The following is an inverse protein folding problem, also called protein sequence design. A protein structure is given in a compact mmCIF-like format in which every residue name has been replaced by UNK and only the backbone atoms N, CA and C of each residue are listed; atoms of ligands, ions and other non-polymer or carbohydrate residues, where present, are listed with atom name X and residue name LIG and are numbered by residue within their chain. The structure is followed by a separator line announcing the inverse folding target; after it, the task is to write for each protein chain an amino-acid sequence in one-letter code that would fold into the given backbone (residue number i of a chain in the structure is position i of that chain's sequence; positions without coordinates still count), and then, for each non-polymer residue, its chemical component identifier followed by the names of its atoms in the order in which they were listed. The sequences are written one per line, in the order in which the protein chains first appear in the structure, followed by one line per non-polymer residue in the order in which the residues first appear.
data_IF_927784940288
#
_entry.id   IF_927784940288
#
_cell.length_a   1.000
_cell.length_b   1.000
_cell.length_c   1.000
_cell.angle_alpha   90.00
_cell.angle_beta   90.00
_cell.angle_gamma   90.00
#
_symmetry.space_group_name_H-M   'P 1'
#
loop_
_entity.id
_entity.type
_entity.pdbx_description
1 polymer ?
#
# COMPACT_ATOMS: atom_id res chain seq x y z
N UNK A 1 -25.95 71.81 -8.47
CA UNK A 1 -25.94 70.70 -6.88
C UNK A 1 -25.43 69.57 -7.17
N UNK A 2 -24.32 69.65 -6.45
CA UNK A 2 -23.51 68.75 -6.15
C UNK A 2 -22.35 67.53 -6.94
N UNK A 3 -21.32 68.26 -7.27
CA UNK A 3 -20.36 67.12 -7.44
C UNK A 3 -19.69 66.51 -6.43
N UNK A 4 -19.71 64.61 -6.68
CA UNK A 4 -18.84 64.22 -5.19
C UNK A 4 -17.77 63.91 -5.82
N UNK A 5 -16.57 64.62 -5.46
CA UNK A 5 -14.98 64.14 -6.16
C UNK A 5 -14.75 63.29 -4.73
N UNK A 6 -14.24 61.73 -5.21
CA UNK A 6 -13.43 61.02 -4.42
C UNK A 6 -12.32 60.72 -4.22
N UNK A 7 -11.58 61.62 -3.46
CA UNK A 7 -9.87 62.14 -3.14
C UNK A 7 -9.50 60.69 -2.71
N UNK A 8 -8.62 60.15 -3.60
CA UNK A 8 -6.96 59.34 -3.38
C UNK A 8 -6.79 58.91 -1.68
N UNK A 9 -6.22 58.05 -1.77
CA UNK A 9 -5.25 57.62 -0.49
C UNK A 9 -4.73 56.05 -1.04
N UNK A 10 -3.50 56.27 -2.43
CA UNK A 10 -2.62 55.06 -1.93
C UNK A 10 -1.69 55.29 -1.18
N UNK A 11 -1.32 53.78 -0.15
CA UNK A 11 0.61 54.18 0.69
C UNK A 11 0.79 53.09 -0.60
N UNK A 12 1.80 53.55 -1.37
CA UNK A 12 3.01 53.67 -1.13
C UNK A 12 4.10 52.71 0.02
N UNK A 13 4.86 51.53 -0.61
CA UNK A 13 6.35 51.35 -0.62
C UNK A 13 6.60 50.14 0.81
N UNK A 14 6.41 49.29 0.30
CA UNK A 14 7.70 48.15 1.26
C UNK A 14 8.29 47.02 -0.23
N UNK A 15 9.37 48.03 -0.73
CA UNK A 15 10.42 47.18 -1.31
C UNK A 15 11.68 46.36 -0.42
N UNK A 16 11.70 45.58 -0.39
CA UNK A 16 12.83 44.92 0.44
C UNK A 16 13.42 44.15 -0.42
N UNK A 17 14.34 44.40 -1.15
CA UNK A 17 15.80 44.23 -0.95
C UNK A 17 16.28 43.14 -1.16
N UNK A 18 16.65 42.80 -2.20
CA UNK A 18 17.88 41.42 -2.84
C UNK A 18 18.90 41.55 -2.26
N UNK A 19 19.14 40.30 -1.68
CA UNK A 19 20.51 39.97 -0.66
C UNK A 19 21.55 39.49 -2.00
N UNK A 20 22.08 39.39 -2.56
CA UNK A 20 23.49 39.27 -3.16
C UNK A 20 24.17 38.38 -2.89
N UNK A 21 24.40 36.85 -2.95
CA UNK A 21 25.65 36.03 -2.79
C UNK A 21 26.17 35.91 -4.32
N UNK A 22 27.79 35.92 -4.71
CA UNK A 22 28.33 36.20 -5.74
C UNK A 22 28.55 34.81 -6.19
N UNK A 23 28.84 34.72 -7.78
CA UNK A 23 29.20 33.61 -8.40
C UNK A 23 30.49 33.47 -8.26
N UNK A 24 30.95 32.14 -7.92
CA UNK A 24 32.42 31.97 -8.01
C UNK A 24 32.70 31.32 -8.95
N UNK A 25 33.46 32.03 -10.36
CA UNK A 25 33.75 31.68 -11.46
C UNK A 25 35.48 31.09 -10.84
N UNK A 26 35.40 29.49 -10.64
CA UNK A 26 37.08 29.48 -11.04
C UNK A 26 36.75 27.71 -11.91
N UNK A 27 37.82 27.62 -12.29
CA UNK A 27 37.75 26.61 -13.14
C UNK A 27 37.48 25.50 -14.63
N UNK A 28 38.00 26.81 -15.88
CA UNK A 28 37.68 26.62 -17.25
C UNK A 28 39.15 27.29 -17.21
N UNK A 29 40.04 26.42 -17.03
CA UNK A 29 41.37 27.11 -17.54
C UNK A 29 42.39 25.23 -17.30
N UNK A 30 42.10 24.33 -17.90
CA UNK A 30 43.27 23.49 -18.16
C UNK A 30 42.46 22.36 -19.22
N UNK A 31 43.53 22.02 -20.19
CA UNK A 31 43.74 20.54 -20.56
C UNK A 31 43.05 20.72 -22.31
N UNK A 32 42.96 22.03 -22.99
CA UNK A 32 43.51 21.36 -24.06
C UNK A 32 44.93 21.53 -24.66
N UNK A 33 45.56 20.56 -24.94
CA UNK A 33 46.82 20.06 -25.19
C UNK A 33 46.85 18.76 -25.26
N UNK A 34 46.41 17.88 -26.50
CA UNK A 34 47.30 17.99 -26.83
C UNK A 34 46.96 16.45 -28.53
N UNK A 35 46.68 17.24 -29.81
CA UNK A 35 46.55 16.15 -30.55
C UNK A 35 48.05 15.83 -30.95
N UNK A 36 48.14 14.87 -31.50
CA UNK A 36 49.29 14.02 -32.90
C UNK A 36 49.28 12.66 -32.69
N UNK A 37 48.62 12.30 -33.75
CA UNK A 37 49.36 10.76 -34.16
C UNK A 37 48.58 9.44 -34.25
N UNK A 38 48.43 9.29 -35.50
CA UNK A 38 48.69 7.66 -36.32
C UNK A 38 48.00 7.00 -35.82
N UNK A 39 47.22 6.38 -37.28
CA UNK A 39 47.05 4.71 -37.97
C UNK A 39 46.96 3.80 -37.07
N UNK A 40 45.11 3.19 -37.32
CA UNK A 40 45.84 1.81 -38.08
C UNK A 40 44.27 1.09 -37.98
N UNK A 41 44.32 0.25 -39.08
CA UNK A 41 43.10 -0.13 -39.58
C UNK A 41 42.29 -1.31 -38.77
N UNK A 42 41.16 -1.78 -38.36
CA UNK A 42 40.32 -2.70 -38.03
C UNK A 42 38.89 -2.67 -38.63
N UNK A 43 38.99 -3.38 -39.76
CA UNK A 43 37.49 -3.65 -40.53
C UNK A 43 36.54 -4.89 -39.87
N UNK A 44 35.44 -4.25 -39.62
CA UNK A 44 34.84 -5.42 -39.10
C UNK A 44 33.01 -5.03 -39.60
N UNK A 45 33.04 -6.07 -40.67
CA UNK A 45 31.55 -6.36 -41.26
C UNK A 45 30.23 -6.51 -40.54
N UNK A 46 29.38 -5.62 -41.20
CA UNK A 46 27.87 -5.43 -40.72
C UNK A 46 27.40 -7.13 -41.43
N UNK A 47 26.56 -7.28 -40.28
CA UNK A 47 25.74 -8.61 -40.27
C UNK A 47 24.14 -8.70 -40.45
N UNK A 48 24.19 -9.54 -41.30
CA UNK A 48 22.66 -9.40 -42.38
C UNK A 48 21.48 -10.79 -40.90
N UNK A 49 20.57 -10.34 -41.95
CA UNK A 49 19.62 -11.06 -40.89
C UNK A 49 18.97 -12.70 -41.38
N UNK A 50 18.71 -13.41 -40.67
CA UNK A 50 17.97 -14.81 -40.74
C UNK A 50 17.19 -15.70 -40.02
N UNK A 51 15.87 -15.42 -41.26
CA UNK A 51 15.11 -16.17 -41.08
C UNK A 51 13.66 -17.03 -39.51
N UNK A 52 12.61 -16.22 -40.14
CA UNK A 52 11.57 -17.06 -39.92
C UNK A 52 11.58 -18.22 -39.44
N UNK A 53 10.86 -18.90 -38.82
CA UNK A 53 9.94 -20.31 -38.71
C UNK A 53 8.57 -20.22 -37.99
N UNK A 54 7.95 -20.66 -38.75
CA UNK A 54 6.57 -20.93 -38.69
C UNK A 54 6.29 -21.83 -37.68
N UNK A 55 5.40 -21.86 -36.73
CA UNK A 55 3.59 -22.66 -36.22
C UNK A 55 4.32 -24.32 -36.53
N UNK A 56 4.14 -24.86 -35.03
CA UNK A 56 3.67 -26.10 -34.73
C UNK A 56 2.93 -26.09 -33.27
N UNK A 57 1.21 -26.00 -33.51
CA UNK A 57 0.11 -27.11 -32.98
C UNK A 57 0.28 -27.67 -31.37
N UNK A 58 -0.67 -27.10 -31.39
CA UNK A 58 -1.22 -28.11 -29.83
C UNK A 58 -1.21 -29.67 -29.53
N UNK A 59 -0.71 -30.07 -28.69
CA UNK A 59 -1.17 -31.21 -27.91
C UNK A 59 -1.86 -31.27 -26.37
N UNK A 60 -3.08 -31.57 -26.76
CA UNK A 60 -4.11 -31.70 -25.86
C UNK A 60 -3.39 -33.33 -24.93
N UNK A 61 -2.92 -33.68 -23.55
CA UNK A 61 -2.26 -34.94 -23.49
C UNK A 61 -3.48 -35.41 -22.28
N UNK A 62 -4.47 -36.65 -22.61
CA UNK A 62 -5.48 -36.90 -21.89
C UNK A 62 -5.01 -38.08 -20.53
N UNK A 63 -5.98 -37.83 -19.39
CA UNK A 63 -5.87 -38.90 -18.80
C UNK A 63 -6.57 -39.77 -18.86
N UNK A 64 -6.68 -41.55 -18.79
CA UNK A 64 -7.04 -42.82 -18.95
C UNK A 64 -7.87 -43.13 -18.18
N UNK A 65 -9.26 -43.11 -18.11
CA UNK A 65 -10.23 -43.80 -17.61
C UNK A 65 -9.92 -45.50 -17.60
N UNK A 66 -9.78 -46.63 -16.26
CA UNK A 66 -10.10 -47.80 -16.41
C UNK A 66 -11.16 -47.99 -14.99
N UNK A 67 -12.02 -48.94 -15.51
CA UNK A 67 -13.00 -49.57 -14.42
C UNK A 67 -12.85 -50.74 -14.41
N UNK A 68 -13.79 -51.31 -13.81
CA UNK A 68 -14.56 -52.54 -13.55
C UNK A 68 -13.39 -54.12 -12.40
N UNK A 69 -14.12 -54.53 -11.84
CA UNK A 69 -13.98 -55.34 -11.07
C UNK A 69 -15.25 -56.10 -9.91
N UNK A 70 -16.09 -56.47 -10.43
CA UNK A 70 -17.06 -57.23 -10.07
C UNK A 70 -16.90 -58.73 -10.31
N UNK A 71 -17.34 -59.36 -8.65
CA UNK A 71 -17.86 -61.09 -8.94
C UNK A 71 -17.04 -60.80 -7.10
N UNK A 72 -17.84 -61.44 -6.02
CA UNK A 72 -19.24 -62.18 -6.03
C UNK A 72 -18.61 -63.53 -4.74
N UNK A 73 -19.69 -63.51 -3.85
CA UNK A 73 -20.08 -64.45 -3.40
C UNK A 73 -19.69 -65.74 -2.24
N UNK A 74 -19.15 -65.84 -1.19
CA UNK A 74 -19.10 -67.34 -0.17
C UNK A 74 -19.94 -66.98 0.68
N UNK A 75 -20.93 -68.18 0.52
CA UNK A 75 -21.83 -67.86 1.83
C UNK A 75 -21.59 -68.97 2.56
N UNK A 76 -21.73 -68.78 3.89
CA UNK A 76 -21.68 -69.98 5.22
C UNK A 76 -23.18 -69.26 6.09
N UNK A 77 -23.74 -70.51 5.59
CA UNK A 77 -24.81 -70.34 6.89
C UNK A 77 -24.10 -71.08 8.58
N UNK A 78 -24.83 -70.20 9.38
CA UNK A 78 -25.21 -71.30 10.77
C UNK A 78 -25.78 -70.37 11.39
N UNK A 79 -26.84 -70.90 12.31
CA UNK A 79 -27.43 -70.79 13.73
C UNK A 79 -28.07 -69.64 14.25
N UNK A 80 -29.21 -70.16 14.55
CA UNK A 80 -30.48 -69.60 14.83
C UNK A 80 -29.59 -69.20 16.62
N UNK A 81 -30.34 -68.05 17.33
CA UNK A 81 -30.51 -67.26 18.27
C UNK A 81 -31.09 -66.54 18.88
N UNK A 82 -31.98 -66.41 19.05
CA UNK A 82 -33.08 -65.35 19.62
C UNK A 82 -32.98 -65.26 21.14
N UNK A 83 -31.56 -64.25 21.57
CA UNK A 83 -31.24 -64.49 22.61
C UNK A 83 -32.19 -62.62 23.19
N UNK A 84 -33.40 -62.88 24.03
CA UNK A 84 -34.02 -61.51 24.59
C UNK A 84 -33.27 -61.16 25.65
N UNK A 85 -32.35 -59.98 25.09
CA UNK A 85 -31.59 -59.22 26.11
C UNK A 85 -32.40 -58.14 26.99
N UNK A 86 -32.84 -59.00 27.93
CA UNK A 86 -33.46 -58.32 29.27
C UNK A 86 -32.43 -56.90 29.64
N UNK A 87 -33.16 -55.23 29.44
CA UNK A 87 -32.86 -54.41 29.17
C UNK A 87 -32.65 -54.30 31.16
N UNK A 88 -31.44 -54.10 31.38
CA UNK A 88 -31.48 -53.64 32.87
C UNK A 88 -31.49 -51.95 32.71
N UNK A 89 -32.54 -51.67 33.91
CA UNK A 89 -32.59 -50.20 34.05
C UNK A 89 -32.01 -49.22 33.83
N UNK A 90 -31.09 -48.51 32.98
CA UNK A 90 -30.61 -47.47 32.86
C UNK A 90 -30.30 -46.66 34.36
N UNK A 91 -29.54 -46.44 35.27
CA UNK A 91 -30.17 -45.40 36.18
C UNK A 91 -30.11 -44.27 35.43
N UNK A 92 -31.06 -43.52 36.05
CA UNK A 92 -31.44 -42.38 35.56
C UNK A 92 -30.52 -41.19 35.97
N UNK A 93 -29.88 -40.80 34.75
CA UNK A 93 -28.75 -39.31 34.82
C UNK A 93 -29.35 -38.54 36.10
N UNK A 94 -28.81 -38.33 37.08
CA UNK A 94 -29.58 -37.36 37.83
C UNK A 94 -29.00 -35.82 37.16
N UNK A 95 -30.30 -34.71 37.41
CA UNK A 95 -30.17 -33.99 36.44
C UNK A 95 -29.01 -33.13 36.59
N UNK A 96 -28.13 -32.79 35.80
CA UNK A 96 -26.86 -32.03 35.80
C UNK A 96 -27.46 -30.79 36.43
N UNK A 97 -27.23 -30.53 37.50
CA UNK A 97 -27.43 -29.03 38.11
C UNK A 97 -26.77 -28.46 37.08
N UNK A 98 -27.77 -27.63 36.31
CA UNK A 98 -26.81 -26.68 35.14
C UNK A 98 -26.50 -25.41 36.16
N UNK A 99 -24.98 -25.38 36.55
CA UNK A 99 -24.35 -24.06 37.24
C UNK A 99 -24.46 -23.17 35.96
N UNK A 100 -25.04 -21.80 37.06
CA UNK A 100 -25.98 -21.04 36.02
C UNK A 100 -24.88 -20.47 35.16
N UNK A 101 -25.03 -20.20 33.94
CA UNK A 101 -24.15 -19.82 32.99
C UNK A 101 -23.69 -18.48 33.36
N UNK A 102 -22.52 -18.67 33.73
CA UNK A 102 -21.20 -17.56 33.80
C UNK A 102 -21.41 -17.12 32.33
N UNK A 103 -21.96 -16.06 31.43
CA UNK A 103 -21.78 -15.79 30.06
C UNK A 103 -20.17 -16.05 29.49
N UNK A 104 -20.15 -16.93 28.44
CA UNK A 104 -18.67 -17.53 28.05
C UNK A 104 -17.70 -16.04 28.13
N UNK A 105 -16.83 -16.09 28.27
CA UNK A 105 -15.83 -14.81 27.93
C UNK A 105 -15.55 -14.34 26.53
N UNK A 106 -16.07 -13.08 25.82
CA UNK A 106 -16.05 -13.10 24.23
C UNK A 106 -14.25 -12.71 24.25
N UNK A 107 -14.02 -13.36 23.46
CA UNK A 107 -12.45 -13.13 22.48
C UNK A 107 -12.74 -11.63 21.66
N UNK A 108 -11.01 -10.94 21.77
CA UNK A 108 -10.82 -9.15 20.92
C UNK A 108 -9.89 -9.80 20.62
N UNK A 109 -9.15 -8.72 19.02
CA UNK A 109 -8.36 -9.09 19.04
C UNK A 109 -7.79 -8.04 18.90
N UNK A 110 -6.77 -7.46 19.15
CA UNK A 110 -5.88 -6.29 19.19
C UNK A 110 -5.92 -5.73 17.87
N UNK A 111 -5.81 -4.70 17.64
CA UNK A 111 -5.58 -4.18 16.27
C UNK A 111 -5.09 -2.64 15.89
N UNK A 112 -4.11 -2.20 15.23
CA UNK A 112 -4.01 -0.96 15.01
C UNK A 112 -5.30 0.03 14.26
N UNK A 113 -4.86 1.29 15.01
CA UNK A 113 -5.49 1.97 14.33
C UNK A 113 -5.06 2.53 12.72
N UNK A 114 -4.22 2.49 12.49
CA UNK A 114 -3.42 2.55 11.13
C UNK A 114 -2.39 1.43 10.92
N UNK A 115 -3.09 0.68 9.69
CA UNK A 115 -2.32 -0.43 8.74
C UNK A 115 -2.31 -0.18 7.62
N UNK A 116 -1.45 -0.73 7.14
CA UNK A 116 -1.65 -0.53 5.63
C UNK A 116 -0.41 -1.60 4.97
N UNK A 117 -0.94 -2.12 4.04
CA UNK A 117 0.31 -2.96 3.01
C UNK A 117 0.20 -1.56 2.02
N UNK A 118 1.94 -1.17 1.64
CA UNK A 118 2.15 -0.86 0.51
C UNK A 118 2.53 -1.44 -0.87
N UNK A 119 1.41 -1.23 -1.41
CA UNK A 119 2.12 -1.99 -2.82
C UNK A 119 2.37 -1.87 -4.16
N UNK A 120 3.23 -2.31 -4.99
CA UNK A 120 3.79 -1.40 -6.24
C UNK A 120 2.38 -1.33 -7.21
N UNK A 121 2.84 -0.11 -7.44
CA UNK A 121 1.79 0.58 -8.56
C UNK A 121 2.35 0.01 -9.76
N UNK A 122 3.86 -0.15 -9.96
CA UNK A 122 4.15 -0.34 -11.79
C UNK A 122 4.92 -1.84 -11.52
N UNK A 123 5.34 -2.59 -12.83
CA UNK A 123 6.00 -3.68 -12.74
C UNK A 123 7.60 -2.75 -12.35
N UNK A 124 8.52 -3.52 -11.84
CA UNK A 124 9.95 -2.67 -11.58
C UNK A 124 10.72 -3.83 -11.08
N UNK A 125 11.95 -3.42 -10.97
CA UNK A 125 13.08 -4.39 -10.29
C UNK A 125 13.34 -3.48 -8.79
N UNK A 126 13.67 -3.44 -7.53
CA UNK A 126 14.02 -2.83 -6.71
C UNK A 126 15.46 -2.40 -7.01
N UNK A 127 16.08 -1.34 -6.73
CA UNK A 127 17.43 -1.18 -6.80
C UNK A 127 17.94 -0.67 -5.03
N UNK A 128 16.81 -0.52 -4.24
CA UNK A 128 17.35 -0.05 -2.75
C UNK A 128 16.11 -0.72 -1.97
N UNK A 129 16.34 -1.35 -0.76
CA UNK A 129 15.32 -1.50 0.22
C UNK A 129 16.52 -0.55 1.51
N UNK A 130 15.39 -0.04 1.91
CA UNK A 130 15.61 0.77 3.74
C UNK A 130 15.14 0.30 4.31
N UNK A 131 13.93 -0.36 4.40
CA UNK A 131 13.18 -0.72 5.76
C UNK A 131 13.36 -1.95 6.17
N UNK A 132 13.76 -2.57 7.31
CA UNK A 132 13.76 -3.99 7.76
C UNK A 132 12.58 -4.29 8.64
N UNK A 133 12.27 -5.40 9.46
CA UNK A 133 11.57 -5.76 10.40
C UNK A 133 12.02 -4.93 11.45
N UNK A 134 10.75 -4.60 12.19
CA UNK A 134 10.67 -4.28 13.35
C UNK A 134 11.58 -2.49 13.50
N UNK A 135 11.95 -1.86 12.16
CA UNK A 135 12.27 -0.23 12.14
C UNK A 135 11.35 0.58 12.35
N UNK A 136 11.49 1.47 13.36
CA UNK A 136 10.81 2.15 13.45
C UNK A 136 11.05 3.61 12.40
N UNK A 137 9.72 3.91 11.49
CA UNK A 137 9.79 5.17 10.16
C UNK A 137 8.94 6.02 10.40
N UNK A 138 9.08 7.50 10.08
CA UNK A 138 7.87 8.88 9.76
C UNK A 138 7.55 8.86 8.29
N UNK A 139 6.51 9.61 8.90
CA UNK A 139 6.08 9.55 8.22
C UNK A 139 6.69 10.75 6.63
N UNK A 140 6.72 9.81 5.44
CA UNK A 140 7.34 10.45 4.13
C UNK A 140 8.72 10.14 4.37
N UNK A 141 8.79 9.08 5.00
CA UNK A 141 10.12 8.17 4.54
C UNK A 141 10.92 7.55 4.05
N UNK A 142 11.49 7.40 3.20
CA UNK A 142 11.93 6.06 1.86
C UNK A 142 11.84 4.73 2.65
N UNK A 143 11.41 3.88 2.20
CA UNK A 143 11.33 2.39 2.45
C UNK A 143 11.92 1.62 1.46
N UNK A 144 11.51 1.84 0.39
CA UNK A 144 11.87 1.09 -0.70
C UNK A 144 12.03 1.89 -2.19
N UNK A 145 12.56 1.55 -3.17
CA UNK A 145 12.89 2.17 -4.37
C UNK A 145 13.08 1.37 -5.68
N UNK A 146 12.73 1.18 -6.62
CA UNK A 146 12.66 0.80 -7.89
C UNK A 146 13.68 1.36 -8.66
N UNK A 147 14.46 0.40 -9.16
CA UNK A 147 15.54 0.83 -10.22
C UNK A 147 14.84 2.10 -11.51
N UNK A 148 14.55 3.15 -11.24
CA UNK A 148 14.56 4.13 -12.70
C UNK A 148 15.53 4.73 -13.21
N UNK A 149 16.37 4.69 -13.71
CA UNK A 149 17.57 5.36 -14.25
C UNK A 149 16.86 5.60 -15.97
N UNK A 150 16.08 4.55 -16.35
CA UNK A 150 15.80 5.12 -17.68
C UNK A 150 14.95 5.82 -17.86
N UNK A 151 13.89 5.95 -16.56
CA UNK A 151 12.75 7.47 -16.51
C UNK A 151 13.41 8.43 -16.15
N UNK A 152 14.18 8.13 -15.29
CA UNK A 152 14.96 9.53 -14.97
C UNK A 152 15.81 10.27 -16.33
N UNK A 153 16.68 9.10 -17.04
CA UNK A 153 16.86 9.24 -18.47
C UNK A 153 16.01 10.23 -19.13
N UNK A 154 14.97 9.46 -19.75
CA UNK A 154 13.96 10.32 -20.14
C UNK A 154 13.27 11.56 -20.08
N UNK A 155 13.42 11.36 -18.59
CA UNK A 155 12.56 12.85 -17.97
C UNK A 155 13.71 14.25 -18.04
N UNK A 156 15.35 13.71 -18.08
CA UNK A 156 16.06 14.91 -18.32
C UNK A 156 16.28 15.53 -19.74
N UNK A 157 16.14 13.89 -20.49
CA UNK A 157 15.43 14.57 -22.12
C UNK A 157 14.27 15.64 -22.61
N UNK A 158 12.95 15.23 -22.01
CA UNK A 158 12.47 16.22 -21.93
C UNK A 158 12.26 17.47 -21.35
N UNK A 159 13.31 17.49 -20.53
CA UNK A 159 13.78 18.89 -19.96
C UNK A 159 14.64 19.21 -20.86
N UNK A 160 15.46 18.85 -21.72
CA UNK A 160 16.54 19.66 -22.88
C UNK A 160 15.55 19.74 -23.72
N UNK A 161 14.06 19.09 -24.01
CA UNK A 161 13.69 19.18 -25.02
C UNK A 161 12.43 20.87 -24.26
N UNK A 162 12.26 21.01 -23.67
CA UNK A 162 11.47 22.05 -22.68
C UNK A 162 12.93 23.27 -23.32
N UNK A 163 13.46 22.87 -22.72
CA UNK A 163 14.11 23.83 -22.77
C UNK A 163 14.94 24.96 -23.99
N UNK A 164 14.83 23.81 -24.92
CA UNK A 164 15.26 24.28 -26.39
C UNK A 164 13.50 25.10 -26.94
N UNK A 165 13.15 24.74 -26.59
CA UNK A 165 11.66 25.03 -26.89
C UNK A 165 11.14 26.55 -26.76
N UNK A 166 11.60 26.61 -25.13
CA UNK A 166 11.66 27.96 -24.14
C UNK A 166 12.47 28.91 -25.28
N UNK A 167 13.47 28.81 -25.68
CA UNK A 167 14.11 29.35 -26.66
C UNK A 167 14.08 29.38 -27.26
N UNK A 168 13.38 28.60 -28.57
CA UNK A 168 12.69 29.40 -29.80
C UNK A 168 11.90 30.18 -29.47
N UNK A 169 10.74 30.21 -28.78
CA UNK A 169 9.72 31.14 -28.00
C UNK A 169 9.84 32.31 -27.74
N UNK A 170 11.00 32.13 -26.85
CA UNK A 170 11.73 33.68 -26.63
C UNK A 170 12.29 34.14 -28.33
N UNK A 171 13.15 33.82 -28.91
CA UNK A 171 13.46 34.44 -30.05
C UNK A 171 12.33 34.96 -30.98
N UNK A 172 11.25 33.54 -31.08
CA UNK A 172 9.75 33.88 -32.19
C UNK A 172 9.33 35.24 -31.20
N UNK A 173 9.08 35.39 -30.09
CA UNK A 173 8.61 36.35 -29.15
C UNK A 173 9.52 37.71 -29.64
N UNK A 174 10.61 38.09 -29.30
CA UNK A 174 11.98 39.11 -29.68
C UNK A 174 11.44 39.48 -31.43
N UNK A 175 11.42 38.58 -31.96
CA UNK A 175 11.49 39.04 -33.57
C UNK A 175 9.64 39.00 -34.16
N UNK A 176 8.90 39.03 -33.57
CA UNK A 176 7.85 39.34 -33.57
C UNK A 176 7.37 41.19 -33.09
N UNK A 177 7.88 41.20 -31.73
CA UNK A 177 8.38 42.74 -31.45
C UNK A 177 9.16 43.58 -32.50
N UNK A 178 9.84 43.12 -33.14
CA UNK A 178 10.45 43.84 -33.99
C UNK A 178 9.69 43.54 -36.03
N UNK A 179 8.27 43.30 -35.88
CA UNK A 179 7.43 42.58 -37.06
C UNK A 179 7.97 41.56 -37.97
N UNK A 180 8.60 40.94 -37.51
CA UNK A 180 9.36 39.83 -38.21
C UNK A 180 8.82 38.26 -38.04
N UNK A 181 8.22 38.11 -36.61
CA UNK A 181 7.44 36.85 -36.94
C UNK A 181 6.01 37.03 -36.79
N UNK A 182 4.91 35.94 -37.59
CA UNK A 182 3.46 36.15 -37.61
C UNK A 182 3.24 35.85 -36.03
N UNK A 183 2.14 36.01 -35.84
CA UNK A 183 1.49 36.01 -34.09
C UNK A 183 1.21 34.44 -34.21
N UNK A 184 0.92 33.67 -35.34
CA UNK A 184 0.99 31.93 -35.06
C UNK A 184 1.87 31.43 -34.74
N UNK A 185 3.20 32.46 -35.37
CA UNK A 185 4.67 31.44 -34.89
C UNK A 185 4.99 31.40 -33.52
N UNK A 186 4.29 32.02 -32.88
CA UNK A 186 4.83 32.74 -31.62
C UNK A 186 4.34 31.83 -30.64
N UNK A 187 2.67 31.84 -31.12
CA UNK A 187 1.48 30.68 -30.68
C UNK A 187 1.91 29.21 -30.82
N UNK A 188 2.27 29.24 -31.74
CA UNK A 188 3.18 27.55 -32.09
C UNK A 188 4.48 27.07 -31.42
N UNK A 189 5.21 28.31 -30.97
CA UNK A 189 6.42 27.94 -30.51
C UNK A 189 5.69 28.07 -28.41
N UNK A 190 5.21 28.94 -28.62
CA UNK A 190 4.33 29.01 -27.20
C UNK A 190 3.92 27.17 -26.34
N UNK A 191 3.26 26.78 -27.31
CA UNK A 191 2.26 25.09 -27.35
C UNK A 191 3.70 24.59 -27.31
N UNK A 192 4.71 24.98 -28.19
CA UNK A 192 5.53 23.49 -28.40
C UNK A 192 6.26 23.40 -26.87
N UNK A 193 6.52 24.65 -25.66
CA UNK A 193 7.21 24.79 -24.91
C UNK A 193 5.95 24.46 -23.72
N UNK A 194 4.70 24.14 -23.91
CA UNK A 194 3.72 23.74 -23.11
C UNK A 194 3.79 21.97 -23.06
N UNK A 195 3.94 21.81 -24.24
CA UNK A 195 3.87 19.91 -25.16
C UNK A 195 5.08 19.44 -24.17
N UNK A 196 6.48 19.98 -24.04
CA UNK A 196 7.78 19.77 -23.54
C UNK A 196 7.18 19.70 -22.37
N UNK A 197 6.62 20.85 -21.61
CA UNK A 197 6.62 20.72 -20.31
C UNK A 197 5.73 19.89 -19.69
N UNK A 198 4.37 19.37 -20.42
CA UNK A 198 3.65 18.50 -20.34
C UNK A 198 4.22 17.03 -20.00
N UNK A 199 5.58 17.17 -21.17
CA UNK A 199 6.25 15.80 -20.95
C UNK A 199 7.15 15.30 -19.72
N UNK A 200 7.35 16.12 -19.00
CA UNK A 200 8.41 16.97 -18.02
C UNK A 200 7.50 15.88 -16.53
N UNK A 201 6.04 16.74 -16.38
CA UNK A 201 5.35 16.17 -15.57
C UNK A 201 4.83 14.73 -15.53
N UNK A 202 4.75 13.85 -16.97
CA UNK A 202 4.64 12.73 -17.83
C UNK A 202 5.80 11.97 -16.58
N UNK A 203 6.74 12.27 -17.06
CA UNK A 203 8.12 11.29 -16.36
C UNK A 203 8.58 11.87 -15.17
N UNK A 204 8.04 12.86 -14.12
CA UNK A 204 7.92 13.07 -12.90
C UNK A 204 7.12 12.16 -11.90
N UNK A 205 5.61 12.21 -12.58
CA UNK A 205 4.75 11.33 -12.07
C UNK A 205 5.25 9.76 -12.16
N UNK A 206 5.69 9.44 -13.17
CA UNK A 206 6.44 8.30 -12.90
C UNK A 206 7.35 7.76 -12.04
N UNK A 207 8.60 8.56 -12.22
CA UNK A 207 9.31 9.02 -10.80
C UNK A 207 9.19 8.27 -9.58
N UNK A 208 8.03 9.69 -9.15
CA UNK A 208 6.87 9.38 -8.09
C UNK A 208 6.54 7.95 -7.68
N UNK A 209 6.18 7.17 -8.61
CA UNK A 209 5.88 5.90 -8.67
C UNK A 209 7.45 4.81 -8.48
N UNK A 210 8.39 4.97 -8.34
CA UNK A 210 9.38 4.25 -8.41
C UNK A 210 10.10 4.88 -6.54
N UNK A 211 9.34 5.52 -5.47
CA UNK A 211 9.46 5.12 -4.59
C UNK A 211 8.15 4.85 -3.55
N UNK A 212 8.71 4.09 -2.84
CA UNK A 212 7.70 4.03 -1.62
C UNK A 212 7.83 4.55 -0.41
N UNK A 213 7.38 5.58 0.02
CA UNK A 213 7.34 6.32 1.14
C UNK A 213 6.22 5.91 2.22
N UNK A 214 6.78 6.33 3.26
CA UNK A 214 5.92 5.73 4.55
C UNK A 214 4.52 7.13 4.70
N UNK A 215 3.33 6.42 4.50
CA UNK A 215 2.19 7.43 4.45
C UNK A 215 1.94 8.20 5.75
N UNK A 216 2.46 6.90 6.90
CA UNK A 216 2.33 8.04 8.58
C UNK A 216 3.66 7.25 9.03
N UNK A 217 3.69 7.71 10.40
CA UNK A 217 4.71 6.96 11.23
C UNK A 217 4.36 6.22 11.81
N UNK A 218 5.57 5.17 12.31
CA UNK A 218 5.19 3.75 12.26
C UNK A 218 5.86 2.80 12.86
N UNK A 219 5.51 1.45 12.94
CA UNK A 219 6.98 0.36 12.59
C UNK A 219 6.70 -0.41 11.49
N UNK A 220 7.85 -0.82 10.47
CA UNK A 220 7.45 -1.87 9.68
C UNK A 220 6.98 -3.37 10.24
N UNK A 221 6.16 -3.79 9.93
CA UNK A 221 5.84 -4.89 10.26
C UNK A 221 5.92 -6.48 9.74
N UNK A 222 6.46 -6.24 8.46
CA UNK A 222 6.86 -7.12 7.01
C UNK A 222 7.23 -5.79 6.45
N UNK A 223 8.56 -6.90 5.20
CA UNK A 223 9.14 -6.40 4.28
C UNK A 223 9.06 -7.41 3.46
N UNK A 224 8.29 -7.87 2.24
CA UNK A 224 7.69 -8.48 1.47
C UNK A 224 9.06 -8.76 0.28
N UNK A 225 9.93 -8.05 -0.30
CA UNK A 225 10.80 -7.71 -1.15
C UNK A 225 12.35 -7.33 -1.04
N UNK A 226 12.93 -7.61 -1.51
CA UNK A 226 14.74 -7.74 -1.30
C UNK A 226 15.58 -7.13 -2.64
N UNK A 227 16.42 -6.41 -2.61
CA UNK A 227 17.08 -4.94 -3.52
C UNK A 227 17.48 -6.80 -4.62
N UNK A 228 16.75 -5.82 -5.94
CA UNK A 228 17.23 -6.79 -6.87
C UNK A 228 16.40 -7.83 -7.38
N UNK A 229 15.37 -7.85 -6.44
CA UNK A 229 13.78 -8.64 -7.03
C UNK A 229 12.95 -7.78 -7.70
N UNK A 230 12.08 -7.93 -8.86
CA UNK A 230 11.27 -8.04 -9.56
C UNK A 230 9.77 -7.95 -9.45
N UNK A 231 9.08 -7.43 -9.25
CA UNK A 231 7.59 -7.49 -9.13
C UNK A 231 6.61 -6.58 -9.91
N UNK A 232 5.59 -7.58 -10.26
CA UNK A 232 3.98 -6.55 -10.67
C UNK A 232 3.46 -5.81 -9.64
N UNK A 233 2.81 -5.27 -10.53
CA UNK A 233 1.72 -3.73 -9.97
C UNK A 233 1.01 -5.14 -8.98
N UNK A 234 0.22 -4.62 -7.95
CA UNK A 234 -0.56 -5.39 -6.84
C UNK A 234 0.13 -5.83 -5.76
N UNK A 235 1.14 -6.47 -6.40
CA UNK A 235 2.48 -7.04 -5.38
C UNK A 235 2.87 -6.33 -4.14
N UNK A 236 2.85 -7.14 -2.62
CA UNK A 236 3.16 -6.60 -1.40
C UNK A 236 4.53 -5.82 -1.68
N UNK A 237 4.73 -5.05 -0.33
CA UNK A 237 6.14 -4.38 -0.85
C UNK A 237 6.36 -4.16 0.74
N UNK A 238 5.74 -3.60 1.59
CA UNK A 238 5.90 -3.27 3.08
C UNK A 238 4.87 -3.15 3.25
N UNK A 239 4.39 -3.56 5.36
CA UNK A 239 3.50 -3.60 5.70
C UNK A 239 3.88 -2.68 7.31
N UNK A 240 2.93 -1.81 7.15
CA UNK A 240 3.15 -0.52 8.15
C UNK A 240 2.50 -0.30 9.24
N UNK A 241 2.32 -0.95 10.41
CA UNK A 241 1.22 -0.26 11.36
C UNK A 241 1.70 0.79 12.10
N UNK A 242 0.91 1.64 12.25
CA UNK A 242 0.89 3.03 12.86
C UNK A 242 0.79 3.14 14.12
N UNK A 243 1.51 4.21 15.49
CA UNK A 243 1.82 4.15 16.62
C UNK A 243 0.50 4.73 17.58
N UNK A 244 -0.12 4.88 16.88
CA UNK A 244 -1.94 5.30 16.86
C UNK A 244 -2.27 4.88 18.25
N UNK A 245 -3.56 5.26 18.46
CA UNK A 245 -3.98 4.31 19.56
C UNK A 245 -4.47 3.01 18.64
N UNK A 246 -4.34 1.74 19.99
CA UNK A 246 -5.12 0.41 19.83
C UNK A 246 -5.82 0.49 19.79
N UNK A 247 -7.05 -0.33 18.87
CA UNK A 247 -8.60 -1.16 19.45
C UNK A 247 -8.47 -2.31 19.25
N UNK A 248 -9.57 -2.83 20.15
CA UNK A 248 -9.67 -4.16 19.56
C UNK A 248 -11.38 -4.31 18.90
N UNK A 249 -10.88 -5.40 18.35
CA UNK A 249 -11.77 -6.05 17.45
C UNK A 249 -12.72 -7.57 17.56
N UNK A 250 -13.87 -7.55 18.30
CA UNK A 250 -14.57 -8.37 18.41
C UNK A 250 -16.22 -8.77 18.33
N UNK A 251 -16.45 -9.86 17.80
CA UNK A 251 -17.86 -10.43 17.97
C UNK A 251 -18.35 -11.15 19.12
N UNK A 252 -19.28 -10.07 19.17
CA UNK A 252 -20.30 -10.23 20.60
C UNK A 252 -21.52 -10.78 20.18
N UNK A 253 -22.09 -11.59 21.68
CA UNK A 253 -23.37 -11.82 20.93
C UNK A 253 -24.47 -11.42 20.70
N UNK A 254 -25.04 -11.00 20.13
CA UNK A 254 -26.33 -10.19 19.53
C UNK A 254 -27.36 -9.73 20.38
N UNK A 255 -27.45 -10.17 21.88
CA UNK A 255 -28.40 -10.50 22.81
C UNK A 255 -27.29 -8.83 23.52
N UNK A 256 -26.20 -9.01 23.23
CA UNK A 256 -25.69 -8.04 24.06
C UNK A 256 -26.13 -6.34 23.54
N UNK A 257 -26.79 -6.65 22.73
CA UNK A 257 -27.38 -4.95 21.71
C UNK A 257 -28.58 -4.41 22.52
N UNK A 258 -29.18 -5.37 23.51
CA UNK A 258 -29.83 -4.56 24.36
C UNK A 258 -29.33 -3.69 25.26
N UNK A 259 -27.97 -3.65 25.51
CA UNK A 259 -27.40 -2.98 26.42
C UNK A 259 -26.69 -2.17 26.09
N UNK A 260 -25.57 -2.71 25.17
CA UNK A 260 -24.21 -2.54 24.62
C UNK A 260 -24.53 -0.93 23.58
N UNK A 261 -24.35 0.00 24.23
CA UNK A 261 -24.19 1.43 23.12
C UNK A 261 -22.93 1.52 22.94
N UNK A 262 -22.34 2.67 21.87
CA UNK A 262 -20.88 3.57 21.69
C UNK A 262 -21.27 4.47 23.00
N UNK A 263 -19.98 3.98 23.06
CA UNK A 263 -19.56 5.00 24.59
C UNK A 263 -19.18 4.51 26.20
N UNK A 264 -19.87 3.01 25.43
CA UNK A 264 -19.86 2.20 26.77
C UNK A 264 -18.49 1.49 27.45
N UNK A 265 -17.97 1.42 28.68
CA UNK A 265 -16.83 0.37 28.67
C UNK A 265 -17.37 -0.90 29.32
N UNK A 266 -16.16 -1.33 28.64
CA UNK A 266 -15.77 -3.14 28.72
C UNK A 266 -14.49 -3.58 29.72
N UNK A 267 -15.02 -4.19 30.22
CA UNK A 267 -12.87 -4.25 31.61
C UNK A 267 -13.03 -5.79 30.99
N UNK A 268 -11.40 -5.96 30.02
CA UNK A 268 -10.58 -7.30 29.63
C UNK A 268 -9.75 -7.87 30.41
N UNK A 269 -9.16 -8.82 29.59
CA UNK A 269 -7.38 -9.16 30.10
C UNK A 269 -7.09 -9.27 28.61
N UNK A 270 -5.99 -9.12 28.31
CA UNK A 270 -4.81 -9.46 27.20
C UNK A 270 -4.46 -10.47 27.46
N UNK A 271 -4.58 -11.62 26.92
CA UNK A 271 -3.65 -13.11 27.39
C UNK A 271 -2.44 -13.23 27.42
N UNK A 272 -1.94 -12.52 26.06
CA UNK A 272 -0.31 -12.64 26.33
C UNK A 272 0.58 -11.58 27.33
N UNK A 273 0.10 -10.75 27.62
CA UNK A 273 0.72 -9.92 28.99
C UNK A 273 -0.15 -10.34 30.44
N UNK A 274 -1.32 -11.10 30.46
CA UNK A 274 -2.04 -11.27 31.64
C UNK A 274 -2.45 -9.62 32.35
N UNK A 275 -2.24 -8.97 31.31
CA UNK A 275 -2.68 -7.46 31.77
C UNK A 275 -4.32 -7.32 31.58
N UNK A 276 -4.66 -6.57 32.57
CA UNK A 276 -5.90 -5.94 32.51
C UNK A 276 -5.72 -4.45 32.12
N UNK A 277 -7.47 -4.98 30.71
CA UNK A 277 -7.64 -3.36 30.05
C UNK A 277 -8.80 -3.39 30.54
N UNK A 278 -9.05 -1.92 29.72
CA UNK A 278 -10.12 -0.94 29.53
C UNK A 278 -10.56 -0.93 28.33
N UNK A 279 -11.41 -1.15 27.84
CA UNK A 279 -11.53 -0.94 26.53
C UNK A 279 -13.38 -0.16 26.30
N UNK A 280 -13.20 1.20 25.52
CA UNK A 280 -13.94 1.92 25.39
C UNK A 280 -14.98 1.43 24.45
N UNK A 281 -16.44 1.39 24.21
CA UNK A 281 -17.06 0.99 22.73
C UNK A 281 -17.31 1.97 21.60
N UNK A 282 -16.24 2.09 20.27
CA UNK A 282 -16.58 3.60 19.64
C UNK A 282 -17.15 3.16 18.09
N UNK A 283 -17.64 2.08 17.97
CA UNK A 283 -18.26 1.74 17.14
C UNK A 283 -18.97 -0.17 17.25
N UNK A 284 -20.39 0.36 16.43
CA UNK A 284 -21.35 -0.78 16.57
C UNK A 284 -21.78 -1.32 14.97
N UNK A 285 -21.46 -2.61 14.46
CA UNK A 285 -21.89 -2.74 13.39
C UNK A 285 -23.40 -3.12 13.28
N UNK A 286 -24.09 -2.14 11.74
CA UNK A 286 -25.08 -2.35 11.91
C UNK A 286 -25.54 -3.24 10.88
N UNK A 287 -25.32 -4.30 11.42
CA UNK A 287 -25.76 -6.00 11.02
C UNK A 287 -25.21 -6.94 11.76
N UNK A 288 -26.36 -7.90 12.18
CA UNK A 288 -26.12 -9.42 13.45
C UNK A 288 -25.67 -10.05 12.04
N UNK A 289 -24.63 -10.96 11.83
CA UNK A 289 -24.05 -12.10 11.47
C UNK A 289 -25.18 -13.32 11.62
N UNK A 290 -26.39 -13.68 10.90
CA UNK A 290 -26.99 -14.32 11.24
C UNK A 290 -26.51 -16.01 11.63
N UNK A 291 -25.33 -16.31 10.81
CA UNK A 291 -25.14 -17.62 11.07
C UNK A 291 -24.43 -17.96 12.48
N UNK A 292 -23.48 -17.15 12.92
CA UNK A 292 -23.40 -16.54 14.53
C UNK A 292 -23.63 -16.14 15.28
N UNK A 293 -25.01 -15.17 14.76
CA UNK A 293 -25.56 -14.71 15.65
C UNK A 293 -24.79 -13.87 16.29
N UNK A 294 -23.75 -13.31 15.67
CA UNK A 294 -22.67 -12.10 16.51
C UNK A 294 -23.31 -10.96 15.97
N UNK A 295 -22.52 -9.87 16.57
CA UNK A 295 -22.30 -8.94 16.04
C UNK A 295 -20.94 -7.95 16.48
N UNK A 296 -20.12 -7.75 15.45
CA UNK A 296 -18.80 -6.92 15.29
C UNK A 296 -18.97 -5.58 16.07
N UNK A 297 -18.29 -5.13 16.78
CA UNK A 297 -17.89 -4.42 17.85
C UNK A 297 -16.52 -3.55 18.01
N UNK A 298 -16.02 -2.67 17.57
CA UNK A 298 -14.82 -1.82 17.78
C UNK A 298 -14.56 -0.74 18.96
N UNK A 299 -13.78 -1.12 19.63
CA UNK A 299 -13.44 -0.69 20.88
C UNK A 299 -11.88 -0.14 20.86
N UNK A 300 -11.86 1.12 21.84
CA UNK A 300 -10.87 2.05 21.79
C UNK A 300 -10.01 1.55 23.04
N UNK A 301 -8.96 0.73 22.82
CA UNK A 301 -8.04 0.10 24.46
C UNK A 301 -8.06 1.69 25.33
N UNK A 302 -8.30 2.02 25.81
CA UNK A 302 -8.00 3.06 26.81
C UNK A 302 -7.15 2.96 27.80
N UNK A 303 -6.92 1.91 28.09
CA UNK A 303 -6.12 1.63 29.08
C UNK A 303 -5.39 0.34 29.11
N UNK A 304 -4.10 0.18 29.26
CA UNK A 304 -3.77 -1.17 29.19
C UNK A 304 -2.19 -1.54 30.83
N UNK A 305 -2.24 -2.53 31.28
CA UNK A 305 -1.00 -2.77 32.14
C UNK A 305 -0.13 -4.00 31.37
N UNK A 306 0.76 -2.93 30.80
CA UNK A 306 1.44 -3.84 30.07
C UNK A 306 2.02 -3.20 28.22
N UNK A 307 2.77 -4.09 27.85
CA UNK A 307 2.96 -2.84 26.52
C UNK A 307 2.41 -4.28 25.57
N UNK A 308 1.18 -3.92 25.29
CA UNK A 308 -0.21 -4.86 24.15
C UNK A 308 0.74 -4.22 22.53
N UNK A 309 0.65 -4.90 21.53
CA UNK A 309 0.88 -4.92 20.20
C UNK A 309 -0.39 -5.21 19.49
N UNK A 310 -0.38 -4.97 18.38
CA UNK A 310 -1.64 -5.35 17.49
C UNK A 310 -0.89 -6.60 16.69
N UNK A 311 -1.93 -7.73 16.60
CA UNK A 311 -2.20 -9.30 16.21
C UNK A 311 -2.50 -9.52 18.19
N UNK A 312 -2.27 -8.89 19.21
CA UNK A 312 -2.26 -9.60 20.50
C UNK A 312 -3.49 -10.05 20.61
N UNK A 313 -4.24 -11.07 21.40
CA UNK A 313 -5.64 -11.27 22.10
C UNK A 313 -5.65 -11.03 23.20
N UNK A 314 -7.14 -11.38 23.15
CA UNK A 314 -7.50 -11.36 24.58
C UNK A 314 -9.01 -11.52 24.66
N UNK A 315 -9.94 -11.48 26.42
CA UNK A 315 -11.17 -11.61 27.28
C UNK A 315 -11.55 -10.66 27.60
N UNK A 316 -12.96 -10.47 26.90
CA UNK A 316 -14.03 -9.31 27.85
C UNK A 316 -14.80 -10.11 28.74
N UNK A 317 -15.70 -10.29 29.47
CA UNK A 317 -17.09 -10.42 30.07
C UNK A 317 -18.22 -9.67 29.97
N UNK A 318 -19.37 -10.24 29.82
CA UNK A 318 -20.84 -9.17 30.21
C UNK A 318 -20.31 -8.68 31.25
N UNK A 319 -20.21 -7.56 31.98
CA UNK A 319 -21.22 -6.79 33.29
C UNK A 319 -21.98 -7.48 34.11
N UNK A 320 -21.91 -7.96 35.18
CA UNK A 320 -22.35 -8.67 36.03
C UNK A 320 -23.60 -7.71 36.03
N UNK A 321 -24.62 -8.58 35.90
CA UNK A 321 -26.12 -8.31 36.10
C UNK A 321 -26.54 -7.74 35.21
N UNK A 322 -26.31 -7.98 33.67
CA UNK A 322 -26.80 -8.08 32.31
C UNK A 322 -27.00 -9.42 31.53
#
# INVERSE_FOLDING_TARGET
MARHAVRTRRPAAAVAELRELPAERADRARARRVCRGGDAVGDLRPAAPGKRQRVGRAEAMKQPARALGLLAASICSLGVGLQQANAEPVPARAPVQSAASAAAPVRFLVVAAQESILSASVAGRFAKVHANLGDTVRAGQLLAAFDCAEVQARRDAARAEAESARVQYEAKMKLQGLQSAAEVEVELAAANVNKAQSQIRIFDAQLGQCAFLAPFAGKVARVHVKVGQGVNPGAPVVELVGNGPLKARMNVPSQWLAWLKVGDRLEGTVDETAGACSLKVTRVAGRVDAVSQTVEIETELASTSGQVLPGMSGQIRAPAGR
#
